data_IF_731775815860
#
_entry.id   IF_731775815860
#
_cell.length_a   1.000
_cell.length_b   1.000
_cell.length_c   1.000
_cell.angle_alpha   90.00
_cell.angle_beta   90.00
_cell.angle_gamma   90.00
#
_symmetry.space_group_name_H-M   'P 1'
#
loop_
_entity.id
_entity.type
_entity.pdbx_description
1 polymer ?
#
# COMPACT_ATOMS: atom_id res chain seq x y z
N UNK A 1 11.63 24.68 -0.48
CA UNK A 1 11.62 22.81 -0.48
C UNK A 1 9.85 22.50 -0.20
N UNK A 2 9.27 21.91 -1.07
CA UNK A 2 7.46 22.44 -0.97
C UNK A 2 7.18 20.33 -0.11
N UNK A 3 7.60 20.75 1.33
CA UNK A 3 6.97 19.38 1.87
C UNK A 3 5.20 18.97 1.79
N UNK A 4 4.68 19.83 1.49
CA UNK A 4 2.68 20.55 1.97
C UNK A 4 2.34 19.22 1.05
N UNK A 5 2.88 19.28 -0.21
CA UNK A 5 2.07 18.31 -1.34
C UNK A 5 1.60 16.71 -0.63
N UNK A 6 2.81 16.24 -0.17
CA UNK A 6 2.34 14.94 0.25
C UNK A 6 1.57 15.06 1.37
N UNK A 7 0.87 15.81 2.16
CA UNK A 7 0.13 15.93 3.53
C UNK A 7 -1.55 16.57 2.97
N UNK A 8 -1.46 16.80 1.69
CA UNK A 8 -2.40 17.68 1.37
C UNK A 8 -3.37 17.20 0.16
N UNK A 9 -2.46 16.12 -0.49
CA UNK A 9 -3.30 15.02 -1.11
C UNK A 9 -3.83 13.97 -0.79
N UNK A 10 -3.68 13.14 0.36
CA UNK A 10 -3.53 12.13 0.99
C UNK A 10 -2.97 10.81 0.33
N UNK A 11 -1.55 10.67 0.77
CA UNK A 11 -1.03 9.53 -0.22
C UNK A 11 -1.92 7.70 -0.08
N UNK A 12 -1.99 7.40 -1.61
CA UNK A 12 -2.02 5.83 -1.08
C UNK A 12 -0.91 5.13 -0.42
N UNK A 13 -0.92 4.59 0.33
CA UNK A 13 -0.19 3.56 1.77
C UNK A 13 -0.25 1.81 1.22
N UNK A 14 1.03 2.10 0.48
CA UNK A 14 0.54 0.37 -0.03
C UNK A 14 1.50 -0.30 1.08
N UNK A 15 1.51 -1.80 1.69
CA UNK A 15 1.91 -2.37 2.57
C UNK A 15 2.24 -3.48 2.62
N UNK A 16 3.30 -4.30 2.49
CA UNK A 16 3.28 -6.29 2.21
C UNK A 16 4.45 -6.12 2.69
N UNK A 17 4.53 -6.48 4.16
CA UNK A 17 4.84 -7.88 5.15
C UNK A 17 5.32 -8.81 4.17
N UNK A 18 6.86 -8.60 4.65
CA UNK A 18 7.78 -9.94 4.02
C UNK A 18 8.31 -10.00 2.55
N UNK A 19 8.41 -11.07 2.09
CA UNK A 19 9.34 -11.17 0.63
C UNK A 19 8.02 -11.85 -0.30
N UNK A 20 7.15 -11.37 -0.47
CA UNK A 20 6.08 -11.70 -1.44
C UNK A 20 6.31 -10.92 -2.77
N UNK A 21 6.82 -11.21 -3.50
CA UNK A 21 7.01 -10.86 -4.63
C UNK A 21 6.01 -11.01 -6.01
N UNK A 22 4.74 -11.54 -5.57
CA UNK A 22 3.66 -11.79 -6.48
C UNK A 22 3.05 -10.24 -6.25
N UNK A 23 2.94 -9.98 -5.00
CA UNK A 23 1.91 -8.91 -4.82
C UNK A 23 2.92 -7.23 -5.15
N UNK A 24 4.14 -6.95 -5.15
CA UNK A 24 5.03 -6.65 -5.44
C UNK A 24 5.20 -6.34 -7.16
N UNK A 25 5.25 -7.38 -7.60
CA UNK A 25 4.97 -7.02 -9.03
C UNK A 25 3.52 -6.85 -9.31
N UNK A 26 2.30 -6.91 -8.85
CA UNK A 26 1.68 -6.37 -9.35
C UNK A 26 0.65 -5.08 -9.07
N UNK A 27 1.75 -4.80 -7.80
CA UNK A 27 1.23 -3.12 -7.53
C UNK A 27 2.58 -2.45 -8.45
N UNK A 28 3.38 -2.90 -9.06
CA UNK A 28 4.52 -2.33 -10.50
C UNK A 28 3.72 -2.33 -11.49
N UNK A 29 2.28 -3.16 -11.79
CA UNK A 29 1.65 -3.02 -12.90
C UNK A 29 1.42 -1.62 -13.59
N UNK A 30 0.85 -0.94 -12.84
CA UNK A 30 0.48 0.52 -13.52
C UNK A 30 0.99 1.40 -12.26
N UNK A 31 1.58 2.37 -13.59
CA UNK A 31 2.07 3.99 -12.85
C UNK A 31 1.04 4.41 -11.78
N UNK A 32 1.40 4.84 -10.41
CA UNK A 32 1.02 5.32 -9.19
C UNK A 32 1.50 6.87 -8.69
N UNK A 33 1.13 8.16 -9.03
CA UNK A 33 1.56 9.24 -8.71
C UNK A 33 1.46 9.33 -7.25
N UNK A 34 0.67 9.14 -6.97
CA UNK A 34 0.23 9.57 -6.03
C UNK A 34 0.35 8.30 -4.33
N UNK A 35 0.92 6.99 -4.90
CA UNK A 35 1.10 5.94 -3.48
C UNK A 35 2.72 5.42 -3.48
N UNK A 36 2.84 5.23 -2.12
CA UNK A 36 4.29 4.83 -1.79
C UNK A 36 3.97 3.10 -1.61
N UNK A 37 4.70 2.55 -1.67
CA UNK A 37 5.22 0.80 -1.61
C UNK A 37 6.09 0.87 -0.24
N UNK A 38 5.55 0.37 0.89
CA UNK A 38 6.34 -0.14 2.16
C UNK A 38 6.73 -1.76 1.55
N UNK A 39 7.51 -2.43 1.56
CA UNK A 39 7.58 -3.99 1.24
C UNK A 39 9.28 -4.25 1.82
N UNK A 40 8.54 -5.64 2.48
CA UNK A 40 10.22 -6.25 3.23
C UNK A 40 9.96 -6.46 4.81
N UNK A 41 11.07 -6.60 5.07
CA UNK A 41 10.68 -6.66 6.53
C UNK A 41 10.10 -5.66 7.62
N UNK A 42 9.21 -6.13 8.21
CA UNK A 42 8.07 -4.89 9.26
C UNK A 42 9.79 -4.25 9.69
N UNK A 43 9.44 -3.07 10.25
CA UNK A 43 9.96 -2.43 11.33
C UNK A 43 8.79 -1.17 12.51
N UNK A 44 9.63 -1.08 13.28
CA UNK A 44 8.75 0.05 14.26
C UNK A 44 8.06 0.87 13.76
N UNK A 45 6.82 0.77 14.52
CA UNK A 45 5.91 2.15 14.00
C UNK A 45 4.51 1.80 13.23
N UNK A 46 3.96 3.02 13.41
CA UNK A 46 2.14 2.50 12.83
C UNK A 46 1.97 2.12 11.77
N UNK A 47 2.82 2.32 10.71
CA UNK A 47 2.83 1.44 9.47
C UNK A 47 2.81 -0.01 9.44
N UNK A 48 3.23 -0.94 10.23
CA UNK A 48 3.37 -2.06 10.09
C UNK A 48 3.06 -3.03 11.63
N UNK A 49 2.23 -2.27 11.71
CA UNK A 49 1.57 -2.41 13.42
C UNK A 49 0.44 -3.43 12.69
N UNK A 50 -0.10 -4.22 13.13
CA UNK A 50 -1.29 -5.41 13.03
C UNK A 50 -1.51 -6.04 11.41
N UNK A 51 0.13 -5.48 10.88
CA UNK A 51 0.26 -6.11 9.85
C UNK A 51 1.11 -7.45 9.74
N UNK A 52 0.31 -8.44 8.99
CA UNK A 52 0.74 -9.79 8.76
C UNK A 52 1.46 -9.93 7.43
N UNK A 53 2.72 -11.07 7.61
CA UNK A 53 3.05 -12.08 5.92
C UNK A 53 1.68 -12.51 5.39
N UNK A 54 1.93 -12.67 4.23
CA UNK A 54 1.04 -13.01 3.33
C UNK A 54 -0.09 -12.54 2.98
N UNK A 55 -0.44 -11.23 3.45
CA UNK A 55 -1.47 -10.39 3.13
C UNK A 55 -0.93 -8.97 2.49
N UNK A 56 -1.51 -8.37 1.59
CA UNK A 56 -1.20 -6.66 1.40
C UNK A 56 -2.42 -5.67 2.17
N UNK A 57 -1.81 -4.57 2.08
CA UNK A 57 -2.90 -3.86 3.02
C UNK A 57 -2.85 -2.77 2.14
N UNK A 58 -3.73 -1.45 1.44
CA UNK A 58 -4.03 -0.57 1.00
C UNK A 58 -4.88 0.38 1.53
N UNK A 59 -3.95 1.49 1.85
CA UNK A 59 -4.49 2.15 3.16
C UNK A 59 -4.47 3.70 2.83
N UNK A 60 -5.00 4.89 3.00
CA UNK A 60 -5.05 6.27 3.05
C UNK A 60 -5.75 6.70 4.31
N UNK A 61 -4.97 7.53 5.04
CA UNK A 61 -4.62 8.39 5.81
C UNK A 61 -4.98 7.58 7.16
N UNK A 62 -4.38 6.60 7.58
CA UNK A 62 -4.71 5.01 8.24
C UNK A 62 -5.45 4.75 7.91
N UNK A 63 -6.53 4.69 7.88
CA UNK A 63 -7.97 3.69 7.25
C UNK A 63 -7.33 3.00 6.25
N UNK A 64 -7.40 1.73 6.72
CA UNK A 64 -7.21 0.53 5.63
C UNK A 64 -8.71 -0.04 4.90
N UNK A 65 -8.25 -0.43 3.52
CA UNK A 65 -9.53 -1.62 3.40
C UNK A 65 -8.85 -2.84 3.86
N UNK A 66 -10.03 -4.02 3.76
CA UNK A 66 -9.45 -4.93 4.32
C UNK A 66 -8.29 -5.76 3.32
N UNK A 67 -7.77 -6.40 4.05
CA UNK A 67 -6.63 -7.31 3.99
C UNK A 67 -6.54 -7.99 2.42
N UNK A 68 -5.92 -7.61 1.75
CA UNK A 68 -5.92 -8.75 0.37
C UNK A 68 -4.52 -9.86 0.53
N UNK A 69 -5.51 -11.26 0.23
CA UNK A 69 -4.53 -12.08 0.54
C UNK A 69 -4.28 -12.75 -0.93
N UNK A 70 -4.64 -12.24 -1.58
CA UNK A 70 -4.42 -12.63 -3.29
C UNK A 70 -3.75 -11.18 -4.39
N UNK A 71 -3.42 -11.91 -5.29
CA UNK A 71 -2.88 -10.29 -6.14
C UNK A 71 -4.33 -9.40 -6.57
N UNK A 72 -5.16 -10.71 -7.23
CA UNK A 72 -6.64 -10.30 -7.69
C UNK A 72 -6.84 -9.48 -6.47
N UNK A 73 -7.45 -9.58 -5.57
CA UNK A 73 -7.80 -9.00 -4.42
C UNK A 73 -6.94 -7.82 -4.37
N UNK A 74 -5.73 -7.55 -3.92
CA UNK A 74 -4.81 -6.21 -4.26
C UNK A 74 -5.40 -5.73 -5.44
N UNK A 75 -4.90 -5.93 -6.67
CA UNK A 75 -5.17 -5.23 -8.15
C UNK A 75 -7.09 -4.16 -7.53
N UNK A 76 -7.95 -5.23 -7.00
CA UNK A 76 -9.22 -4.44 -6.55
C UNK A 76 -9.09 -3.39 -5.76
N UNK A 77 -8.18 -3.22 -4.75
CA UNK A 77 -7.97 -2.40 -3.46
C UNK A 77 -7.35 -1.35 -4.19
N UNK A 78 -6.43 -1.63 -5.21
CA UNK A 78 -5.54 -0.24 -5.76
C UNK A 78 -6.25 0.43 -6.78
N UNK A 79 -7.24 -0.25 -7.52
CA UNK A 79 -8.45 0.69 -8.31
C UNK A 79 -9.26 0.95 -7.77
N UNK A 80 -9.36 1.00 -6.19
CA UNK A 80 -10.35 1.51 -5.34
C UNK A 80 -10.11 2.78 -4.79
N UNK A 81 -8.92 3.00 -4.57
CA UNK A 81 -8.36 3.71 -4.32
C UNK A 81 -7.37 4.89 -4.96
N UNK A 82 -7.09 4.54 -6.13
CA UNK A 82 -6.78 5.24 -7.11
C UNK A 82 -7.50 6.88 -7.73
N UNK A 83 -7.29 8.05 -7.55
CA UNK A 83 -7.95 9.02 -7.74
C UNK A 83 -8.37 9.10 -8.83
N UNK A 84 -9.56 9.32 -9.31
CA UNK A 84 -10.09 9.12 -10.92
C UNK A 84 -9.40 10.88 -11.67
#
# INVERSE_FOLDING_TARGET
>A
MHSFELAAAGTTEVVIPGVNRGFVREYCTTWRPYSVLAHGQPMDGPLWEGRTEGHAYVCRGNVCLAPASSTAELAERLATSDPT
#
